data_IF_681415610462
#
_entry.id   IF_681415610462
#
_cell.length_a   1.000
_cell.length_b   1.000
_cell.length_c   1.000
_cell.angle_alpha   90.00
_cell.angle_beta   90.00
_cell.angle_gamma   90.00
#
_symmetry.space_group_name_H-M   'P 1'
#
loop_
_entity.id
_entity.type
_entity.pdbx_description
1 polymer ?
#
# COMPACT_ATOMS: atom_id res chain seq x y z
N UNK A 1 -0.35 19.07 -3.36
CA UNK A 1 -0.76 17.90 -3.52
C UNK A 1 -0.08 17.28 -2.29
N UNK A 2 0.60 17.72 -1.40
CA UNK A 2 0.89 17.15 -0.19
C UNK A 2 -0.01 16.81 1.30
N UNK A 3 -0.37 18.22 1.14
CA UNK A 3 -1.37 18.74 2.28
C UNK A 3 -2.47 18.27 1.80
N UNK A 4 -3.16 17.94 0.72
CA UNK A 4 -4.28 17.23 0.52
C UNK A 4 -3.99 16.25 0.67
N UNK A 5 -3.25 15.04 0.50
CA UNK A 5 -2.71 13.93 0.87
C UNK A 5 -2.41 13.48 2.22
N UNK A 6 -2.20 14.40 3.19
CA UNK A 6 -1.75 13.94 4.35
C UNK A 6 -3.27 14.66 5.40
N UNK A 7 -3.94 15.37 4.72
CA UNK A 7 -5.41 15.90 4.92
C UNK A 7 -6.27 14.20 5.10
N UNK A 8 -6.43 13.92 3.59
CA UNK A 8 -6.85 12.53 3.45
C UNK A 8 -6.55 11.09 4.33
N UNK A 9 -5.06 11.19 4.77
CA UNK A 9 -4.33 10.17 5.20
C UNK A 9 -5.23 10.62 6.77
N UNK A 10 -4.83 11.45 7.45
CA UNK A 10 -5.74 12.08 8.45
C UNK A 10 -6.68 11.66 8.71
N UNK A 11 -7.63 12.42 8.06
CA UNK A 11 -9.07 11.82 8.00
C UNK A 11 -9.36 10.40 8.11
N UNK A 12 -8.90 9.16 7.32
CA UNK A 12 -9.31 8.07 7.07
C UNK A 12 -8.72 7.57 8.79
N UNK A 13 -7.86 7.61 8.88
CA UNK A 13 -6.77 7.30 10.21
C UNK A 13 -7.91 7.40 11.50
N UNK A 14 -8.08 8.84 11.82
CA UNK A 14 -9.26 9.01 12.12
C UNK A 14 -10.62 8.22 12.31
N UNK A 15 -11.36 8.32 10.66
CA UNK A 15 -12.09 7.31 10.43
C UNK A 15 -12.45 6.02 11.24
N UNK A 16 -10.98 5.56 11.20
CA UNK A 16 -10.72 4.20 11.64
C UNK A 16 -10.70 3.68 13.36
N UNK A 17 -9.78 4.37 13.67
CA UNK A 17 -9.13 4.68 14.86
C UNK A 17 -9.90 5.63 16.16
N UNK A 18 -10.80 6.52 15.81
CA UNK A 18 -11.19 7.37 16.58
C UNK A 18 -10.45 8.31 17.47
N UNK A 19 -9.10 7.85 16.90
CA UNK A 19 -7.50 8.77 17.70
C UNK A 19 -6.90 9.24 16.70
N UNK A 20 -6.04 10.71 17.21
CA UNK A 20 -4.72 10.54 16.13
C UNK A 20 -3.68 9.98 16.59
N UNK A 21 -3.73 8.98 17.83
CA UNK A 21 -2.53 8.98 18.45
C UNK A 21 -2.21 7.04 18.14
N UNK A 22 -3.58 6.44 18.26
CA UNK A 22 -3.79 5.32 18.19
C UNK A 22 -3.03 4.20 16.35
N UNK A 23 -2.38 3.17 16.66
CA UNK A 23 -2.10 2.93 15.37
C UNK A 23 -3.17 2.04 14.97
N UNK A 24 -3.10 2.38 13.52
CA UNK A 24 -4.07 0.81 12.85
C UNK A 24 -3.72 -0.39 12.81
N UNK A 25 -4.83 -1.16 13.19
CA UNK A 25 -4.63 -2.85 13.13
C UNK A 25 -5.62 -3.03 12.35
N UNK A 26 -5.46 -3.75 11.39
CA UNK A 26 -5.93 -4.37 10.21
C UNK A 26 -6.69 -6.13 10.80
N UNK A 27 -7.70 -6.23 10.84
CA UNK A 27 -8.42 -7.23 11.91
C UNK A 27 -8.49 -8.32 10.48
N UNK A 28 -7.88 -8.31 9.31
CA UNK A 28 -8.17 -9.21 8.44
C UNK A 28 -7.36 -10.10 8.02
N UNK A 29 -7.11 -11.15 7.95
CA UNK A 29 -6.48 -12.76 7.01
C UNK A 29 -5.88 -12.07 5.80
N UNK A 30 -4.73 -12.44 5.72
CA UNK A 30 -3.98 -11.88 4.01
C UNK A 30 -4.91 -12.46 3.25
N UNK A 31 -5.62 -13.80 2.90
CA UNK A 31 -6.46 -13.95 2.23
C UNK A 31 -7.70 -13.17 2.29
N UNK A 32 -8.41 -12.69 3.14
CA UNK A 32 -9.15 -11.53 3.11
C UNK A 32 -8.77 -10.51 2.28
N UNK A 33 -7.79 -10.00 2.89
CA UNK A 33 -7.27 -8.72 2.20
C UNK A 33 -7.14 -8.95 0.27
N UNK A 34 -6.70 -10.35 -0.16
CA UNK A 34 -6.53 -10.24 -1.00
C UNK A 34 -8.14 -10.56 -2.17
N UNK A 35 -8.48 -11.25 -1.11
CA UNK A 35 -9.70 -11.21 -1.90
C UNK A 35 -10.60 -9.87 -1.91
N UNK A 36 -10.55 -8.63 -1.06
CA UNK A 36 -11.13 -7.23 -1.33
C UNK A 36 -10.12 -6.58 -2.43
N UNK A 37 -9.14 -7.05 -2.61
CA UNK A 37 -8.38 -5.99 -3.44
C UNK A 37 -9.29 -5.93 -5.10
N UNK A 38 -9.96 -7.39 -5.26
CA UNK A 38 -10.81 -7.10 -6.20
C UNK A 38 -11.71 -6.06 -6.71
N UNK A 39 -12.42 -6.02 -5.41
CA UNK A 39 -13.13 -4.98 -5.37
C UNK A 39 -13.01 -3.50 -6.19
N UNK A 40 -11.79 -2.88 -5.83
CA UNK A 40 -11.17 -1.85 -6.28
C UNK A 40 -10.55 -1.60 -8.21
N UNK A 41 -10.63 -2.74 -8.37
CA UNK A 41 -10.22 -3.51 -9.71
C UNK A 41 -11.76 -2.91 -10.80
N UNK A 42 -12.66 -3.45 -9.52
CA UNK A 42 -14.15 -3.84 -10.23
C UNK A 42 -15.00 -2.18 -10.77
N UNK A 43 -14.60 -1.68 -9.74
CA UNK A 43 -14.78 0.11 -9.60
C UNK A 43 -13.75 0.71 -10.68
N UNK A 44 -12.55 0.94 -10.86
CA UNK A 44 -11.99 1.55 -11.95
C UNK A 44 -11.98 0.82 -13.10
N UNK A 45 -12.31 -0.27 -13.17
CA UNK A 45 -12.70 -0.81 -14.86
C UNK A 45 -13.99 -0.27 -15.52
N UNK A 46 -14.86 0.44 -14.74
CA UNK A 46 -16.23 0.75 -15.17
C UNK A 46 -15.71 1.56 -15.90
N UNK A 47 -15.01 2.81 -15.67
CA UNK A 47 -13.79 4.32 -16.14
C UNK A 47 -12.95 3.51 -16.95
N UNK A 48 -12.49 2.81 -16.87
CA UNK A 48 -10.96 2.41 -17.48
C UNK A 48 -10.93 0.77 -17.96
N UNK A 49 -11.56 0.26 -19.04
CA UNK A 49 -11.88 -0.89 -19.48
C UNK A 49 -10.41 -1.76 -19.42
N UNK A 50 -9.19 -0.96 -19.65
CA UNK A 50 -7.88 -1.50 -19.74
C UNK A 50 -7.67 -2.74 -18.20
N UNK A 51 -7.98 -1.95 -16.86
CA UNK A 51 -7.82 -1.76 -15.48
C UNK A 51 -8.80 -3.28 -15.22
N UNK A 52 -9.36 -4.33 -16.08
CA UNK A 52 -10.29 -4.96 -15.74
C UNK A 52 -10.01 -6.16 -15.62
N UNK A 53 -9.88 -6.32 -14.26
CA UNK A 53 -9.20 -7.50 -13.47
C UNK A 53 -10.28 -9.28 -13.97
N UNK A 54 -9.28 -10.24 -14.51
CA UNK A 54 -10.31 -11.56 -14.86
C UNK A 54 -9.54 -12.46 -14.32
N UNK A 55 -8.44 -12.21 -13.46
CA UNK A 55 -7.84 -13.58 -12.74
C UNK A 55 -8.20 -13.71 -11.61
N UNK A 56 -7.61 -14.94 -10.64
CA UNK A 56 -8.08 -15.34 -9.31
C UNK A 56 -7.80 -13.62 -8.34
N UNK A 57 -7.66 -14.36 -7.39
CA UNK A 57 -7.49 -13.55 -6.14
C UNK A 57 -5.59 -13.59 -5.67
N UNK A 58 -4.79 -12.54 -5.51
CA UNK A 58 -3.63 -12.72 -5.42
C UNK A 58 -3.80 -14.06 -3.92
N UNK A 59 -2.32 -14.59 -4.03
CA UNK A 59 -1.91 -15.41 -3.03
C UNK A 59 -0.59 -14.84 -1.93
N UNK A 60 -0.18 -15.63 -0.77
CA UNK A 60 0.45 -15.48 -0.28
C UNK A 60 2.03 -16.47 -0.77
N UNK A 61 2.95 -15.43 -0.86
CA UNK A 61 4.10 -15.96 -1.27
C UNK A 61 4.72 -17.07 -0.65
N UNK A 62 5.13 -18.36 -1.15
CA UNK A 62 5.94 -18.98 -0.57
C UNK A 62 7.36 -18.76 -0.41
N UNK A 63 8.01 -17.97 -0.73
CA UNK A 63 8.99 -17.11 -0.52
C UNK A 63 9.45 -15.92 0.36
N UNK A 64 7.93 -16.10 1.00
CA UNK A 64 7.97 -14.51 1.90
C UNK A 64 9.39 -14.07 2.39
N UNK A 65 9.93 -15.14 2.89
CA UNK A 65 11.04 -15.01 4.10
C UNK A 65 12.16 -14.42 3.30
N UNK A 66 12.48 -14.99 2.20
CA UNK A 66 13.65 -14.46 1.16
C UNK A 66 13.34 -13.41 0.48
N UNK A 67 12.26 -13.27 0.10
CA UNK A 67 11.32 -11.46 -0.16
C UNK A 67 11.78 -10.39 0.90
N UNK A 68 11.64 -10.79 2.08
CA UNK A 68 11.56 -10.11 3.49
C UNK A 68 13.11 -9.43 3.28
N UNK A 69 14.28 -10.69 3.26
CA UNK A 69 15.35 -10.34 3.19
C UNK A 69 15.86 -9.85 1.95
N UNK A 70 15.29 -9.63 0.63
CA UNK A 70 15.37 -8.95 -0.44
C UNK A 70 14.96 -7.47 -0.65
N UNK A 71 14.26 -7.48 0.06
CA UNK A 71 13.46 -5.87 0.26
C UNK A 71 12.28 -5.50 -0.62
N UNK A 72 11.36 -7.21 -0.70
CA UNK A 72 10.52 -7.35 -2.09
C UNK A 72 9.22 -7.46 -1.47
N UNK A 73 8.18 -6.55 -1.63
CA UNK A 73 6.87 -7.06 -0.98
C UNK A 73 6.18 -7.87 -1.54
N UNK A 74 6.15 -7.96 -2.95
CA UNK A 74 5.51 -8.85 -3.71
C UNK A 74 6.44 -9.07 -4.84
N UNK A 75 5.74 -10.07 -5.69
CA UNK A 75 5.67 -10.01 -6.86
C UNK A 75 4.91 -10.92 -7.83
N UNK A 76 4.76 -10.65 -9.15
CA UNK A 76 4.17 -11.92 -10.28
C UNK A 76 5.13 -12.96 -10.73
N UNK A 77 5.09 -14.23 -10.32
CA UNK A 77 5.63 -15.43 -10.57
C UNK A 77 5.61 -15.64 -12.29
N UNK A 78 6.71 -15.73 -12.32
CA UNK A 78 6.89 -15.84 -14.24
C UNK A 78 6.46 -16.75 -14.97
N UNK A 79 6.55 -18.08 -14.06
CA UNK A 79 6.31 -19.63 -14.42
C UNK A 79 4.22 -19.70 -14.54
N UNK A 80 3.84 -19.09 -13.41
CA UNK A 80 2.20 -19.35 -12.95
C UNK A 80 1.38 -17.90 -13.83
N UNK A 81 2.24 -16.66 -13.50
CA UNK A 81 1.59 -15.42 -13.75
C UNK A 81 0.97 -15.16 -12.55
N UNK A 82 0.82 -15.79 -11.37
CA UNK A 82 -0.14 -15.41 -10.32
C UNK A 82 0.58 -14.44 -9.59
N UNK A 83 0.08 -13.34 -9.20
CA UNK A 83 0.08 -12.11 -8.64
C UNK A 83 0.50 -12.69 -6.96
N UNK A 84 1.83 -12.46 -6.51
CA UNK A 84 1.86 -13.11 -5.13
C UNK A 84 2.83 -12.09 -4.16
N UNK A 85 2.31 -11.81 -2.73
CA UNK A 85 1.91 -11.22 -1.89
C UNK A 85 3.18 -11.93 -0.54
N UNK A 86 4.38 -10.90 -0.01
CA UNK A 86 5.16 -11.54 0.86
C UNK A 86 4.14 -10.90 2.16
N UNK A 87 3.75 -12.41 2.84
CA UNK A 87 2.94 -12.71 3.94
C UNK A 87 3.27 -12.21 5.25
N UNK A 88 4.88 -11.65 5.09
CA UNK A 88 5.18 -11.04 6.91
C UNK A 88 5.28 -9.69 7.08
N UNK A 89 4.45 -8.74 5.56
CA UNK A 89 5.20 -7.38 5.19
C UNK A 89 4.21 -6.70 6.76
N UNK A 90 4.40 -5.54 7.06
CA UNK A 90 3.10 -5.14 7.47
C UNK A 90 1.61 -4.92 6.82
N UNK A 91 0.75 -5.00 7.62
CA UNK A 91 -0.53 -5.36 7.07
C UNK A 91 -1.26 -3.75 6.33
N UNK A 92 -1.05 -2.90 7.04
CA UNK A 92 -0.78 -1.28 6.87
C UNK A 92 -0.80 -0.93 5.16
N UNK A 93 0.44 -2.23 4.78
CA UNK A 93 1.00 -1.62 3.51
C UNK A 93 0.62 -2.92 2.90
N UNK A 94 -0.25 -4.03 3.05
CA UNK A 94 -0.71 -4.92 2.46
C UNK A 94 -2.01 -4.65 1.16
N UNK A 95 -2.63 -3.98 1.14
CA UNK A 95 -4.02 -3.43 0.31
C UNK A 95 -3.42 -2.85 -0.48
N UNK A 96 -2.03 -2.20 -0.64
CA UNK A 96 -1.78 -1.28 -1.94
C UNK A 96 -0.92 -2.23 -2.59
N UNK A 97 -0.17 -3.07 -1.60
CA UNK A 97 0.70 -3.67 -2.72
C UNK A 97 -0.20 -5.22 -3.50
N UNK A 98 -0.88 -5.78 -2.89
CA UNK A 98 -1.56 -6.74 -3.51
C UNK A 98 -2.49 -6.16 -4.74
N UNK A 99 -2.89 -4.84 -5.05
CA UNK A 99 -4.04 -4.37 -5.78
C UNK A 99 -2.24 -3.94 -7.22
N UNK A 100 -0.85 -3.59 -6.32
CA UNK A 100 0.16 -3.12 -6.99
C UNK A 100 0.41 -4.51 -8.09
N UNK A 101 0.87 -5.89 -7.11
CA UNK A 101 0.93 -6.86 -7.33
C UNK A 101 -0.30 -7.77 -9.09
N UNK A 102 -1.57 -7.31 -8.95
CA UNK A 102 -2.58 -7.52 -9.53
C UNK A 102 -2.39 -6.85 -10.55
N UNK A 103 -1.86 -5.32 -10.66
CA UNK A 103 -1.44 -4.76 -11.58
C UNK A 103 -0.33 -5.41 -12.43
N UNK A 104 0.71 -5.90 -12.18
CA UNK A 104 1.34 -6.51 -13.07
C UNK A 104 1.04 -7.71 -13.61
N UNK A 105 -0.19 -8.70 -12.97
CA UNK A 105 -1.02 -9.55 -13.48
C UNK A 105 -1.86 -9.30 -14.93
N UNK A 106 -2.48 -8.13 -14.79
CA UNK A 106 -3.34 -7.79 -16.15
C UNK A 106 -1.93 -6.68 -16.89
N UNK A 107 -0.76 -6.81 -16.89
CA UNK A 107 -0.04 -6.72 -17.76
C UNK A 107 0.80 -5.13 -17.75
N UNK A 108 0.53 -4.31 -17.00
CA UNK A 108 1.62 -3.33 -16.31
C UNK A 108 2.47 -3.80 -16.24
N UNK A 109 3.73 -3.55 -16.66
CA UNK A 109 5.28 -4.13 -16.43
C UNK A 109 5.65 -3.43 -15.70
N UNK A 110 5.91 -1.59 -15.64
CA UNK A 110 6.44 -0.88 -15.20
C UNK A 110 6.24 -0.38 -13.88
N UNK A 111 7.37 -0.69 -13.16
CA UNK A 111 6.90 -0.06 -11.59
C UNK A 111 5.89 0.93 -11.20
N UNK A 112 6.34 2.42 -11.85
CA UNK A 112 5.33 3.13 -11.97
C UNK A 112 4.03 2.80 -12.30
N UNK A 113 3.81 2.46 -13.19
CA UNK A 113 2.61 2.16 -13.59
C UNK A 113 1.53 1.24 -12.75
N UNK A 114 2.25 0.25 -12.26
CA UNK A 114 1.85 -0.56 -10.93
C UNK A 114 1.69 -0.14 -9.98
N UNK A 115 2.22 1.11 -9.64
CA UNK A 115 2.22 1.58 -8.31
C UNK A 115 0.92 2.71 -8.60
N UNK A 116 0.84 2.86 -9.90
CA UNK A 116 -0.33 4.17 -10.35
C UNK A 116 -1.25 3.26 -9.88
N UNK A 117 -1.34 2.35 -10.53
CA UNK A 117 -2.81 1.80 -10.88
C UNK A 117 -3.73 0.81 -9.15
N UNK A 118 -1.96 0.47 -8.97
CA UNK A 118 -2.42 -0.33 -7.29
C UNK A 118 -2.82 0.60 -5.97
N UNK A 119 -2.68 1.76 -6.64
CA UNK A 119 -2.82 3.20 -5.77
C UNK A 119 -4.38 3.22 -6.08
N UNK A 120 -4.63 3.55 -7.44
CA UNK A 120 -6.02 3.64 -7.60
C UNK A 120 -7.16 2.58 -7.55
N UNK A 121 -6.56 1.31 -7.65
CA UNK A 121 -7.61 0.44 -7.49
C UNK A 121 -7.51 0.32 -5.36
N UNK A 122 -6.84 0.61 -4.54
CA UNK A 122 -6.88 0.67 -3.51
C UNK A 122 -7.41 1.73 -2.82
N UNK A 123 -7.57 2.90 -3.40
CA UNK A 123 -8.42 3.92 -3.15
C UNK A 123 -9.63 4.14 -3.37
N UNK A 124 -10.10 3.40 -4.95
CA UNK A 124 -11.09 3.30 -5.43
C UNK A 124 -12.52 1.99 -4.62
N UNK A 125 -11.37 1.14 -4.02
CA UNK A 125 -12.34 0.16 -3.05
C UNK A 125 -13.04 0.97 -1.77
N UNK A 126 -14.10 0.37 -1.32
CA UNK A 126 -14.82 0.84 -0.15
C UNK A 126 -14.35 0.75 1.27
N UNK A 127 -13.52 -0.46 1.24
CA UNK A 127 -12.83 -0.78 2.77
C UNK A 127 -12.19 0.64 2.67
N UNK A 128 -11.98 0.70 4.38
CA UNK A 128 -11.23 2.15 4.24
C UNK A 128 -9.96 1.63 4.96
N UNK A 129 -9.50 0.47 5.08
CA UNK A 129 -7.97 -0.29 5.45
C UNK A 129 -7.24 0.20 3.72
N UNK A 130 -8.30 -0.66 2.65
CA UNK A 130 -7.57 -0.27 1.35
C UNK A 130 -7.51 1.22 0.94
N UNK A 131 -8.54 2.48 1.65
CA UNK A 131 -8.33 3.96 1.72
C UNK A 131 -6.67 4.48 2.16
N UNK A 132 -7.06 4.20 3.59
CA UNK A 132 -5.84 4.08 4.20
C UNK A 132 -4.33 3.69 3.44
N UNK A 133 -4.26 2.40 3.03
CA UNK A 133 -3.10 1.89 3.05
C UNK A 133 -2.75 2.38 1.15
N UNK A 134 -3.59 3.12 0.55
CA UNK A 134 -3.69 4.13 -0.53
C UNK A 134 -2.82 5.32 -0.24
N UNK A 135 -3.43 6.25 0.84
CA UNK A 135 -3.41 7.51 1.32
C UNK A 135 -1.81 7.21 1.49
N UNK A 136 -1.71 6.33 3.01
CA UNK A 136 -0.17 6.27 3.40
C UNK A 136 0.79 5.71 2.17
N UNK A 137 0.85 4.83 1.17
CA UNK A 137 1.12 4.78 0.33
C UNK A 137 1.85 6.05 -0.48
N UNK A 138 0.53 7.09 -0.97
CA UNK A 138 1.46 8.45 -1.75
C UNK A 138 2.04 9.21 -0.91
N UNK A 139 1.42 9.74 0.15
CA UNK A 139 2.17 10.17 1.58
C UNK A 139 3.29 10.09 1.33
N UNK A 140 3.48 8.72 1.95
CA UNK A 140 5.22 8.64 1.63
C UNK A 140 6.11 8.77 0.56
N UNK A 141 5.65 8.64 -0.67
CA UNK A 141 6.20 8.90 -1.97
C UNK A 141 6.21 10.57 -2.24
N UNK A 142 5.30 11.27 -1.54
CA UNK A 142 5.40 12.74 -1.75
C UNK A 142 6.54 13.31 -0.73
N UNK A 143 6.38 13.09 0.47
CA UNK A 143 6.77 13.18 1.77
C UNK A 143 8.74 13.18 1.42
N UNK A 144 8.79 11.93 0.69
CA UNK A 144 10.18 11.71 -0.06
C UNK A 144 10.68 12.80 -0.68
N UNK A 145 9.76 12.80 -1.77
CA UNK A 145 10.25 14.18 -2.60
C UNK A 145 10.46 15.24 -2.01
N UNK A 146 9.70 15.56 -1.33
CA UNK A 146 9.43 17.23 -0.29
C UNK A 146 11.01 16.90 0.59
N UNK A 147 11.31 16.07 1.22
CA UNK A 147 12.61 15.88 2.09
C UNK A 147 13.55 16.50 1.14
N UNK A 148 13.91 15.85 0.22
CA UNK A 148 14.85 16.08 -0.65
C UNK A 148 14.93 17.72 -0.70
N UNK A 149 13.84 18.29 -1.77
CA UNK A 149 13.61 19.14 -1.99
C UNK A 149 13.35 20.63 -1.29
N UNK A 150 12.67 20.60 -0.70
CA UNK A 150 12.38 21.72 0.80
C UNK A 150 12.64 21.22 2.47
N UNK A 151 13.43 20.95 2.78
CA UNK A 151 13.64 20.45 4.07
C UNK A 151 12.36 21.46 5.43
N UNK A 152 12.16 22.19 4.62
CA UNK A 152 12.03 23.45 5.64
C UNK A 152 10.36 22.99 5.65
N UNK A 153 9.81 23.04 4.40
CA UNK A 153 8.34 22.38 4.03
C UNK A 153 8.20 21.02 4.24
N UNK A 154 9.32 20.58 4.28
CA UNK A 154 8.89 18.87 4.75
C UNK A 154 8.54 18.82 6.33
N UNK A 155 9.42 19.78 7.22
CA UNK A 155 9.51 19.76 8.43
C UNK A 155 7.44 19.65 8.79
N UNK A 156 6.90 21.46 8.55
CA UNK A 156 5.83 22.03 8.46
C UNK A 156 4.83 21.26 8.73
N UNK A 157 4.92 20.09 6.91
CA UNK A 157 3.78 19.25 6.67
C UNK A 157 4.30 18.45 7.71
N UNK A 158 5.48 17.78 8.06
CA UNK A 158 5.15 16.19 8.83
C UNK A 158 5.01 16.17 10.15
N UNK A 159 4.65 17.98 10.53
CA UNK A 159 4.07 17.69 11.87
C UNK A 159 2.77 17.61 12.06
N UNK A 160 2.40 17.78 10.78
CA UNK A 160 0.84 17.84 10.40
C UNK A 160 -0.01 16.61 10.43
N UNK A 161 1.15 15.34 10.55
CA UNK A 161 0.89 14.53 10.76
C UNK A 161 0.25 13.64 11.60
N UNK A 162 -0.64 12.77 12.12
CA UNK A 162 -1.45 11.89 13.38
C UNK A 162 -0.72 10.64 13.59
N UNK A 163 -0.10 10.84 14.97
CA UNK A 163 0.98 10.22 16.04
C UNK A 163 0.71 8.79 15.44
N UNK A 164 -0.51 8.28 15.03
CA UNK A 164 -0.67 6.77 14.79
C UNK A 164 0.01 6.78 13.38
N UNK A 165 -0.16 7.44 12.73
CA UNK A 165 0.35 7.28 11.47
C UNK A 165 2.08 7.26 11.26
N UNK A 166 2.31 8.23 11.87
CA UNK A 166 4.21 8.11 12.05
C UNK A 166 4.60 6.51 12.97
N UNK A 167 3.69 6.53 13.85
CA UNK A 167 3.72 4.96 14.48
C UNK A 167 3.77 3.84 13.36
N UNK A 168 3.00 4.00 12.61
CA UNK A 168 3.07 3.04 11.57
C UNK A 168 4.40 3.39 10.93
N UNK A 169 4.51 4.27 10.17
CA UNK A 169 5.63 4.69 9.33
C UNK A 169 6.65 4.16 10.41
N UNK A 170 7.36 4.13 11.17
CA UNK A 170 8.02 3.95 12.16
C UNK A 170 8.13 2.17 12.56
N UNK A 171 7.21 1.35 12.88
CA UNK A 171 7.04 0.19 12.71
C UNK A 171 7.46 -0.65 11.10
N UNK A 172 6.78 0.16 9.88
CA UNK A 172 7.13 -0.26 8.51
C UNK A 172 8.65 -0.68 8.72
N UNK A 173 9.57 0.70 8.98
CA UNK A 173 10.63 0.51 8.81
C UNK A 173 11.66 -0.23 9.89
N UNK A 174 10.88 -0.71 10.93
CA UNK A 174 11.85 -1.46 11.60
C UNK A 174 11.75 -2.78 11.30
N UNK A 175 10.86 -3.11 10.58
CA UNK A 175 10.35 -4.17 9.94
C UNK A 175 11.43 -4.53 8.75
N UNK A 176 11.92 -3.44 7.88
CA UNK A 176 12.48 -3.76 6.68
C UNK A 176 14.06 -3.32 7.51
N UNK A 177 14.32 -2.94 8.32
CA UNK A 177 15.75 -2.81 9.00
C UNK A 177 16.04 -4.31 9.81
N UNK A 178 15.07 -5.13 9.99
CA UNK A 178 15.09 -6.29 10.98
C UNK A 178 15.73 -7.40 10.03
N UNK A 179 15.53 -7.05 8.32
CA UNK A 179 16.00 -7.92 6.96
C UNK A 179 16.92 -7.52 6.43
N UNK A 180 17.83 -6.17 7.19
CA UNK A 180 18.78 -5.29 6.20
C UNK A 180 19.83 -6.33 6.84
N UNK A 181 20.64 -7.22 5.52
CA UNK A 181 21.78 -8.11 6.24
C UNK A 181 22.85 -6.90 6.54
N UNK A 182 23.54 -7.28 7.36
CA UNK A 182 24.81 -6.74 7.82
C UNK A 182 26.11 -6.12 7.10
#
# INVERSE_FOLDING_TARGET
ISTYLISQLNATHMEITKSDSLEINIPYSNEKIYSLAKNGYEKISKNFPQFTYKYGKAKSSLMSLIQSYNGTSGYLNPFTGEAQVNDKIPKTIMPTTTCHEMAHQIGFAAENEANFIGFLAALSNDDLYFKYSAYRMATRYVIFELYKRDKKKYREIYETINIGIIKDFTASSAFWEKYKNP
#
